data_IF_937446216072
#
_entry.id   IF_937446216072
#
_cell.length_a   1.000
_cell.length_b   1.000
_cell.length_c   1.000
_cell.angle_alpha   90.00
_cell.angle_beta   90.00
_cell.angle_gamma   90.00
#
_symmetry.space_group_name_H-M   'P 1'
#
loop_
_entity.id
_entity.type
_entity.pdbx_description
1 polymer ?
#
# COMPACT_ATOMS: atom_id res chain seq x y z
N UNK A 1 -9.25 9.30 -29.08
CA UNK A 1 -9.32 8.76 -27.63
C UNK A 1 -10.28 9.68 -26.50
N UNK A 2 -11.16 8.59 -26.28
CA UNK A 2 -12.21 9.79 -25.04
C UNK A 2 -11.88 9.57 -24.12
N UNK A 3 -11.12 10.66 -23.71
CA UNK A 3 -11.37 11.26 -22.29
C UNK A 3 -12.79 11.65 -21.68
N UNK A 4 -12.72 10.13 -21.13
CA UNK A 4 -14.11 9.40 -20.35
C UNK A 4 -14.04 10.67 -19.07
N UNK A 5 -15.25 11.59 -19.11
CA UNK A 5 -15.67 12.96 -18.53
C UNK A 5 -16.09 12.50 -17.56
N UNK A 6 -15.52 11.83 -16.21
CA UNK A 6 -15.74 10.96 -15.39
C UNK A 6 -16.48 12.04 -14.14
N UNK A 7 -17.75 12.51 -14.05
CA UNK A 7 -18.26 13.14 -13.02
C UNK A 7 -16.90 13.48 -11.88
N UNK A 8 -16.89 14.53 -10.91
CA UNK A 8 -15.76 14.77 -9.80
C UNK A 8 -16.42 13.37 -8.71
N UNK A 9 -17.84 13.37 -8.48
CA UNK A 9 -18.53 12.30 -7.73
C UNK A 9 -18.19 11.08 -8.22
N UNK A 10 -18.22 10.49 -9.12
CA UNK A 10 -17.59 8.80 -9.83
C UNK A 10 -16.10 8.92 -9.79
N UNK A 11 -15.64 9.97 -9.90
CA UNK A 11 -14.20 9.85 -9.60
C UNK A 11 -13.80 9.52 -8.50
N UNK A 12 -14.12 10.44 -7.29
CA UNK A 12 -14.39 10.44 -5.65
C UNK A 12 -14.68 8.78 -5.24
N UNK A 13 -16.00 8.24 -5.91
CA UNK A 13 -16.52 6.85 -5.53
C UNK A 13 -15.25 5.93 -6.16
N UNK A 14 -14.68 5.83 -7.41
CA UNK A 14 -13.57 4.90 -7.74
C UNK A 14 -12.30 5.28 -6.83
N UNK A 15 -11.96 6.60 -6.35
CA UNK A 15 -11.06 6.33 -5.49
C UNK A 15 -11.25 5.92 -3.96
N UNK A 16 -12.25 6.09 -3.49
CA UNK A 16 -12.65 5.81 -1.92
C UNK A 16 -12.72 3.97 -2.77
N UNK A 17 -13.02 3.79 -3.36
CA UNK A 17 -13.39 2.31 -3.67
C UNK A 17 -11.92 1.47 -3.83
N UNK A 18 -11.01 2.17 -4.67
CA UNK A 18 -9.62 1.74 -4.70
C UNK A 18 -9.02 1.77 -3.16
N UNK A 19 -9.35 2.84 -2.73
CA UNK A 19 -8.51 2.88 -1.11
C UNK A 19 -9.06 1.85 -0.08
N UNK A 20 -10.49 1.27 -0.14
CA UNK A 20 -11.12 0.12 0.70
C UNK A 20 -10.24 -0.83 0.09
N UNK A 21 -10.08 -1.03 -1.28
CA UNK A 21 -9.61 -2.46 -1.63
C UNK A 21 -7.99 -2.50 -1.11
N UNK A 22 -7.44 -1.65 -1.33
CA UNK A 22 -5.69 -1.54 -0.60
C UNK A 22 -5.75 -1.56 0.98
N UNK A 23 -6.57 -1.57 1.41
CA UNK A 23 -6.81 -1.09 3.00
C UNK A 23 -7.13 -2.82 3.54
N UNK A 24 -7.83 -3.55 2.53
CA UNK A 24 -8.46 -4.78 2.71
C UNK A 24 -7.37 -5.76 2.72
N UNK A 25 -6.07 -5.34 1.24
CA UNK A 25 -5.31 -6.46 1.51
C UNK A 25 -4.33 -6.41 2.41
N UNK A 26 -3.94 -4.95 3.27
CA UNK A 26 -3.26 -4.93 4.16
C UNK A 26 -3.77 -5.85 5.06
N UNK A 27 -5.47 -5.47 5.79
CA UNK A 27 -6.11 -6.24 6.94
C UNK A 27 -6.02 -7.31 6.07
N UNK A 28 -6.01 -8.02 5.67
CA UNK A 28 -6.51 -9.14 5.43
C UNK A 28 -4.76 -10.21 5.89
N UNK A 29 -3.53 -9.57 5.67
CA UNK A 29 -2.53 -9.76 5.72
C UNK A 29 -2.17 -9.34 7.22
N UNK A 30 -2.37 -8.75 7.52
CA UNK A 30 -2.08 -8.01 9.15
C UNK A 30 -1.76 -8.97 10.13
N UNK A 31 -2.59 -9.73 10.71
CA UNK A 31 -2.35 -10.67 11.37
C UNK A 31 -1.23 -12.08 11.34
N UNK A 32 -0.73 -12.31 9.84
CA UNK A 32 0.20 -13.35 9.58
C UNK A 32 1.60 -12.40 10.10
N UNK A 33 1.37 -11.11 9.41
CA UNK A 33 2.74 -9.85 9.28
C UNK A 33 2.94 -10.08 11.03
N UNK A 34 1.86 -9.56 11.88
CA UNK A 34 2.12 -9.47 13.16
C UNK A 34 3.03 -10.99 13.92
N UNK A 35 2.27 -12.03 13.55
CA UNK A 35 2.84 -13.34 13.73
C UNK A 35 4.44 -13.23 13.53
N UNK A 36 4.83 -13.12 12.38
CA UNK A 36 6.18 -13.08 11.75
C UNK A 36 6.68 -12.01 12.20
N UNK A 37 6.60 -11.22 12.51
CA UNK A 37 7.70 -9.84 13.21
C UNK A 37 7.92 -10.26 14.59
N UNK A 38 6.90 -11.04 15.23
CA UNK A 38 6.84 -11.65 16.52
C UNK A 38 7.98 -12.90 16.55
N UNK A 39 7.86 -13.19 15.78
CA UNK A 39 8.72 -14.55 15.81
C UNK A 39 10.55 -13.74 14.99
N UNK A 40 10.32 -13.15 14.63
CA UNK A 40 11.78 -12.74 14.30
C UNK A 40 12.28 -12.14 15.36
N UNK A 41 11.46 -10.93 16.27
CA UNK A 41 11.83 -10.05 17.47
C UNK A 41 12.51 -11.97 18.79
N UNK A 42 11.82 -12.86 18.52
CA UNK A 42 12.18 -13.91 19.53
C UNK A 42 13.56 -14.41 19.27
N UNK A 43 13.40 -14.66 17.76
CA UNK A 43 14.66 -15.30 17.27
C UNK A 43 15.68 -14.52 17.69
N UNK A 44 15.91 -12.98 17.76
CA UNK A 44 17.06 -12.65 17.83
C UNK A 44 17.02 -12.02 18.97
N UNK A 45 16.31 -12.08 20.43
CA UNK A 45 17.02 -12.84 21.93
C UNK A 45 17.57 -14.06 22.16
N UNK A 46 17.31 -15.19 21.12
CA UNK A 46 17.72 -16.49 21.39
C UNK A 46 18.88 -16.66 20.43
N UNK A 47 19.87 -15.43 20.12
CA UNK A 47 21.08 -15.44 19.15
C UNK A 47 22.24 -16.24 19.87
N UNK A 48 22.18 -17.37 20.30
CA UNK A 48 23.42 -17.52 20.80
C UNK A 48 23.80 -19.06 19.53
N UNK A 49 24.67 -18.49 18.81
CA UNK A 49 25.68 -19.20 17.90
C UNK A 49 24.55 -19.75 16.70
N UNK A 50 26.10 -19.44 15.39
CA UNK A 50 25.91 -20.18 14.23
C UNK A 50 24.54 -20.85 13.52
N UNK A 51 23.29 -20.60 13.94
CA UNK A 51 22.13 -21.35 13.15
C UNK A 51 21.51 -20.14 12.29
N UNK A 52 22.11 -19.16 11.18
CA UNK A 52 21.65 -17.87 10.62
C UNK A 52 20.75 -18.55 9.80
N UNK A 53 20.92 -19.83 9.22
CA UNK A 53 20.18 -20.68 7.87
C UNK A 53 18.32 -21.34 8.78
N UNK A 54 18.68 -21.82 10.16
CA UNK A 54 17.49 -21.67 11.39
C UNK A 54 16.75 -20.77 11.41
N UNK A 55 17.47 -19.24 11.96
CA UNK A 55 16.83 -18.09 11.86
C UNK A 55 15.70 -17.36 10.83
N UNK A 56 16.78 -17.48 9.63
CA UNK A 56 16.17 -17.26 8.38
C UNK A 56 14.92 -17.86 7.89
N UNK A 57 15.33 -19.32 7.96
CA UNK A 57 13.37 -20.18 7.57
C UNK A 57 12.86 -20.13 8.81
N UNK A 58 12.81 -20.01 10.18
CA UNK A 58 11.96 -19.66 10.99
C UNK A 58 11.46 -18.18 11.28
N UNK A 59 12.36 -17.39 10.64
CA UNK A 59 11.52 -16.25 11.35
C UNK A 59 11.78 -15.19 9.89
N UNK A 60 13.09 -14.60 9.40
CA UNK A 60 13.05 -13.48 7.97
C UNK A 60 11.50 -14.03 6.81
N UNK A 61 12.15 -15.67 6.58
CA UNK A 61 11.17 -15.94 5.17
C UNK A 61 10.23 -16.52 5.39
N UNK A 62 9.33 -16.42 6.60
CA UNK A 62 7.92 -16.08 6.82
C UNK A 62 6.92 -14.49 6.66
N UNK A 63 8.33 -13.33 6.98
CA UNK A 63 7.34 -12.00 7.10
C UNK A 63 8.54 -11.74 5.51
N UNK A 64 9.15 -12.43 4.59
CA UNK A 64 9.23 -11.99 3.42
C UNK A 64 7.83 -12.40 2.26
N UNK A 65 7.45 -13.87 2.80
CA UNK A 65 6.64 -14.39 2.46
C UNK A 65 4.90 -13.81 2.25
N UNK A 66 5.07 -13.31 3.64
CA UNK A 66 3.62 -12.37 3.95
C UNK A 66 3.09 -11.05 3.21
N UNK A 67 5.05 -10.34 3.36
CA UNK A 67 4.97 -8.89 2.40
C UNK A 67 4.87 -9.07 1.26
N UNK A 68 5.52 -10.21 0.51
CA UNK A 68 5.49 -10.15 -0.88
C UNK A 68 4.57 -10.66 -1.29
N UNK A 69 3.32 -11.35 -0.55
CA UNK A 69 2.17 -11.86 -1.00
C UNK A 69 1.11 -10.96 -1.10
N UNK A 70 1.11 -9.74 -0.03
CA UNK A 70 0.11 -8.36 -0.01
C UNK A 70 0.59 -7.75 -1.22
N UNK A 71 1.68 -7.25 -1.70
CA UNK A 71 2.55 -6.55 -2.37
C UNK A 71 2.08 -6.81 -3.51
N UNK A 72 2.21 -8.40 -3.90
CA UNK A 72 2.30 -9.21 -5.09
C UNK A 72 0.69 -8.55 -5.64
N UNK A 73 -0.38 -9.00 -4.42
CA UNK A 73 -1.90 -8.40 -4.21
C UNK A 73 -2.20 -7.20 -5.02
N UNK A 74 -1.87 -6.07 -4.05
CA UNK A 74 -1.74 -5.06 -4.80
C UNK A 74 -1.04 -4.42 -5.89
N UNK A 75 -0.63 -5.15 -6.29
CA UNK A 75 -0.03 -5.21 -7.83
C UNK A 75 -0.75 -5.83 -8.88
N UNK A 76 -1.24 -6.66 -8.75
CA UNK A 76 -2.13 -7.54 -9.09
C UNK A 76 -3.78 -6.64 -9.92
N UNK A 77 -4.02 -6.00 -8.45
CA UNK A 77 -5.71 -5.66 -8.42
C UNK A 77 -5.67 -4.28 -8.31
N UNK A 78 -4.69 -3.50 -7.93
CA UNK A 78 -4.96 -1.94 -7.65
C UNK A 78 -4.06 -1.12 -8.08
N UNK A 79 -2.50 -1.49 -8.70
CA UNK A 79 -1.67 -0.56 -8.80
C UNK A 79 -2.08 0.40 -9.81
N UNK A 80 -2.47 -0.49 -11.06
CA UNK A 80 -2.74 0.52 -12.17
C UNK A 80 -3.74 1.58 -12.02
N UNK A 81 -4.81 0.66 -11.23
CA UNK A 81 -5.66 1.94 -10.85
C UNK A 81 -5.49 3.10 -9.58
N UNK A 82 -4.67 2.77 -9.07
CA UNK A 82 -4.23 3.78 -8.10
C UNK A 82 -3.25 4.63 -8.75
N UNK A 83 -2.09 4.23 -9.48
CA UNK A 83 -1.86 5.00 -10.39
C UNK A 83 -2.40 6.08 -11.54
N UNK A 84 -3.48 5.36 -11.73
CA UNK A 84 -4.04 6.40 -13.21
C UNK A 84 -4.87 7.72 -11.92
N UNK A 85 -5.62 7.19 -10.70
CA UNK A 85 -6.32 7.82 -9.95
C UNK A 85 -5.71 8.79 -9.72
N UNK A 86 -4.16 8.46 -9.24
CA UNK A 86 -3.51 9.52 -8.81
C UNK A 86 -2.76 10.76 -9.54
N UNK A 87 -2.99 10.30 -10.87
CA UNK A 87 -2.60 11.29 -12.08
C UNK A 87 -3.78 12.10 -12.12
N UNK A 88 -5.27 11.37 -12.60
CA UNK A 88 -6.09 12.21 -12.86
C UNK A 88 -6.53 12.99 -11.88
N UNK A 89 -6.81 12.53 -10.19
CA UNK A 89 -6.52 13.37 -8.89
C UNK A 89 -5.96 14.42 -8.92
N UNK A 90 -4.56 14.55 -9.17
CA UNK A 90 -3.42 15.81 -9.28
C UNK A 90 -3.96 16.39 -10.30
N UNK A 91 -4.13 15.92 -11.77
CA UNK A 91 -4.22 16.99 -12.53
C UNK A 91 -5.74 18.17 -12.14
N UNK A 92 -6.95 17.58 -11.34
CA UNK A 92 -8.10 18.64 -10.95
C UNK A 92 -7.59 19.07 -9.89
N UNK A 93 -6.77 18.57 -9.14
CA UNK A 93 -6.59 19.54 -7.43
C UNK A 93 -5.24 19.94 -7.89
N UNK A 94 -5.05 21.46 -8.62
CA UNK A 94 -3.49 22.18 -8.99
C UNK A 94 -2.55 22.37 -7.85
N UNK A 95 -2.89 22.73 -7.13
CA UNK A 95 -2.77 22.89 -5.27
C UNK A 95 -2.45 21.85 -4.40
N UNK A 96 -2.62 20.88 -4.88
CA UNK A 96 -2.23 19.54 -4.33
C UNK A 96 -0.94 19.69 -4.12
N UNK A 97 -0.52 19.46 -2.79
CA UNK A 97 1.38 19.12 -2.68
C UNK A 97 1.05 17.29 -1.92
N UNK A 98 1.57 16.77 -2.28
CA UNK A 98 1.80 15.13 -2.39
C UNK A 98 2.98 15.26 -0.84
N UNK A 99 2.49 14.24 -0.19
CA UNK A 99 3.14 14.03 1.08
C UNK A 99 4.55 13.83 0.28
N UNK A 100 5.62 14.12 1.68
CA UNK A 100 7.23 13.55 0.69
C UNK A 100 6.90 11.79 0.78
N UNK A 101 6.16 11.24 1.71
CA UNK A 101 6.81 9.90 2.06
C UNK A 101 5.05 9.19 0.78
N UNK A 102 5.16 9.57 -0.05
CA UNK A 102 4.23 9.59 -0.89
C UNK A 102 4.07 9.84 -2.38
N UNK A 103 5.33 9.69 -2.48
CA UNK A 103 6.13 9.86 -4.32
C UNK A 103 5.43 9.28 -4.65
N UNK A 104 5.99 9.17 -6.58
CA UNK A 104 4.76 8.52 -7.20
C UNK A 104 5.39 6.80 -7.50
N UNK A 105 7.23 6.74 -7.11
CA UNK A 105 7.44 6.10 -7.01
C UNK A 105 6.55 4.40 -6.01
N UNK A 106 5.88 4.95 -4.97
CA UNK A 106 5.55 4.41 -3.55
C UNK A 106 3.99 4.22 -4.29
N UNK A 107 3.66 4.26 -5.49
CA UNK A 107 2.09 3.58 -6.46
C UNK A 107 2.96 2.45 -7.15
N UNK A 108 4.67 2.49 -7.40
CA UNK A 108 4.55 1.60 -8.41
C UNK A 108 5.43 0.33 -7.40
N UNK A 109 6.22 0.68 -6.69
CA UNK A 109 7.40 -0.54 -5.69
C UNK A 109 6.67 0.04 -4.42
N UNK A 110 5.48 -0.30 -3.97
CA UNK A 110 5.57 0.15 -2.32
C UNK A 110 6.28 -1.33 -1.70
N UNK A 111 6.97 -0.86 -0.94
CA UNK A 111 8.08 -2.15 -0.32
C UNK A 111 7.73 -2.77 1.31
N UNK A 112 6.78 -2.29 1.79
CA UNK A 112 6.05 -2.45 3.24
C UNK A 112 4.32 -1.76 3.25
N UNK A 113 3.90 -2.37 4.46
CA UNK A 113 2.48 -2.58 4.80
C UNK A 113 2.19 -0.51 5.17
N UNK A 114 3.28 -0.05 5.48
CA UNK A 114 3.41 1.86 5.80
C UNK A 114 2.94 2.25 4.54
N UNK A 115 3.72 1.90 3.32
CA UNK A 115 3.75 2.08 1.84
C UNK A 115 2.38 2.02 1.33
N UNK A 116 1.99 0.66 1.55
CA UNK A 116 0.28 0.54 0.90
C UNK A 116 -0.96 1.55 1.79
N UNK A 117 -0.36 1.64 3.15
CA UNK A 117 -1.32 2.32 3.91
C UNK A 117 -0.86 4.05 3.75
N UNK A 118 0.50 4.58 3.12
CA UNK A 118 0.39 6.22 2.57
C UNK A 118 -0.39 6.05 1.40
N UNK A 119 -0.18 5.13 0.63
CA UNK A 119 -1.13 5.30 -0.86
C UNK A 119 -2.54 5.34 -0.61
N UNK A 120 -2.69 4.61 0.18
CA UNK A 120 -4.66 4.63 0.31
C UNK A 120 -4.62 6.18 0.85
N UNK A 121 -4.02 6.50 1.79
CA UNK A 121 -4.22 7.89 2.20
C UNK A 121 -3.90 8.73 1.48
N UNK A 122 -3.24 8.60 0.40
CA UNK A 122 -3.18 10.17 -0.51
C UNK A 122 -3.76 10.46 -1.41
N UNK A 123 -4.77 8.87 -2.08
CA UNK A 123 -5.48 9.02 -2.93
C UNK A 123 -6.75 9.24 -1.74
N UNK A 124 -7.59 9.08 -0.64
CA UNK A 124 -8.54 9.31 0.04
C UNK A 124 -8.33 10.86 0.36
N UNK A 125 -6.44 11.80 0.46
CA UNK A 125 -7.25 12.88 0.84
C UNK A 125 -7.13 13.83 -0.81
N UNK A 126 -6.76 12.96 -1.47
CA UNK A 126 -7.16 13.53 -3.05
C UNK A 126 -8.84 13.96 -3.46
N UNK A 127 -8.97 12.07 -2.95
CA UNK A 127 -10.69 12.08 -3.00
C UNK A 127 -11.38 12.71 -2.40
N UNK A 128 -11.17 13.02 -1.28
CA UNK A 128 -12.07 14.33 -0.18
C UNK A 128 -11.91 15.73 -0.52
N UNK A 129 -10.82 16.03 -0.90
CA UNK A 129 -10.52 17.31 -1.67
C UNK A 129 -11.29 17.96 -3.27
N UNK A 130 -11.76 16.75 -4.10
CA UNK A 130 -12.45 16.72 -5.13
C UNK A 130 -13.26 17.71 -4.87
N UNK A 131 -14.22 16.68 -4.03
CA UNK A 131 -15.56 17.51 -3.06
C UNK A 131 -15.44 18.86 -2.32
N UNK A 132 -14.73 19.21 -2.03
CA UNK A 132 -14.79 20.55 -1.39
C UNK A 132 -14.13 21.47 -1.34
N UNK A 133 -14.27 21.94 -3.17
CA UNK A 133 -14.07 23.18 -3.53
C UNK A 133 -15.74 23.66 -3.99
#
# INVERSE_FOLDING_TARGET
MAVVDTTEDALREKALSVVRGIRDVKDKHQSAYEEAISNVSRGQQDRHGDDDKKWREDAADPLMRVMGTALGEYSREYKVDAIMLRDELRSRLSEYQPDPMTHDMLYEHPTNFFVLEGVATDLERMAKMLTSK
#
